data_IF_236357690875
#
_entry.id   IF_236357690875
#
_cell.length_a   1.000
_cell.length_b   1.000
_cell.length_c   1.000
_cell.angle_alpha   90.00
_cell.angle_beta   90.00
_cell.angle_gamma   90.00
#
_symmetry.space_group_name_H-M   'P 1'
#
loop_
_entity.id
_entity.type
_entity.pdbx_description
1 polymer ?
#
# COMPACT_ATOMS: atom_id res chain seq x y z
N UNK A 1 -23.05 35.48 74.47
CA UNK A 1 -23.31 34.36 73.38
C UNK A 1 -24.85 34.67 73.22
N UNK A 2 -25.17 35.16 72.03
CA UNK A 2 -26.50 35.47 72.23
C UNK A 2 -26.55 36.53 70.43
N UNK A 3 -25.85 36.05 69.15
CA UNK A 3 -25.50 36.42 68.23
C UNK A 3 -25.47 35.58 66.90
N UNK A 4 -25.00 34.68 67.28
CA UNK A 4 -24.97 33.82 66.29
C UNK A 4 -25.93 32.81 65.77
N UNK A 5 -27.18 32.51 66.28
CA UNK A 5 -28.49 32.14 65.92
C UNK A 5 -29.34 32.39 65.14
N UNK A 6 -29.09 33.89 64.70
CA UNK A 6 -30.13 34.07 63.95
C UNK A 6 -29.83 34.56 62.72
N UNK A 7 -29.20 34.47 62.32
CA UNK A 7 -28.56 34.08 60.74
C UNK A 7 -27.91 32.86 60.06
N UNK A 8 -28.41 31.57 60.63
CA UNK A 8 -28.97 30.61 60.34
C UNK A 8 -30.19 30.04 59.85
N UNK A 9 -31.09 30.89 60.38
CA UNK A 9 -32.31 30.48 60.08
C UNK A 9 -32.64 31.13 58.39
N UNK A 10 -32.42 32.14 58.32
CA UNK A 10 -32.71 33.60 57.16
C UNK A 10 -32.24 32.93 55.88
N UNK A 11 -30.81 32.31 55.98
CA UNK A 11 -30.11 31.45 54.85
C UNK A 11 -30.98 30.08 54.30
N UNK A 12 -31.68 29.40 55.67
CA UNK A 12 -32.49 28.44 54.64
C UNK A 12 -33.53 28.62 54.22
N UNK A 13 -34.41 29.71 54.88
CA UNK A 13 -35.65 30.24 54.30
C UNK A 13 -35.65 30.54 52.97
N UNK A 14 -34.72 31.50 52.12
CA UNK A 14 -34.02 31.78 50.98
C UNK A 14 -33.89 30.74 50.21
N UNK A 15 -33.19 29.83 50.69
CA UNK A 15 -32.78 28.57 49.89
C UNK A 15 -33.88 28.17 49.29
N UNK A 16 -35.24 28.03 50.06
CA UNK A 16 -36.63 26.98 49.42
C UNK A 16 -37.37 27.86 48.52
N UNK A 17 -37.07 28.82 48.20
CA UNK A 17 -38.17 29.96 47.02
C UNK A 17 -37.22 30.15 45.73
N UNK A 18 -36.86 29.29 44.90
CA UNK A 18 -35.70 29.26 43.89
C UNK A 18 -35.22 28.13 43.15
N UNK A 19 -36.35 27.37 43.77
CA UNK A 19 -36.14 26.10 42.62
C UNK A 19 -38.33 25.50 42.68
N UNK A 20 -38.33 25.50 41.41
CA UNK A 20 -39.58 24.92 40.91
C UNK A 20 -40.61 25.83 40.31
N UNK A 21 -40.76 26.37 39.42
CA UNK A 21 -41.75 27.09 38.07
C UNK A 21 -41.62 25.57 37.28
N UNK A 22 -41.63 24.28 37.97
CA UNK A 22 -42.29 23.11 36.89
C UNK A 22 -44.10 23.71 36.54
N UNK A 23 -44.14 24.30 35.25
CA UNK A 23 -45.71 24.07 34.87
C UNK A 23 -45.44 22.39 34.59
N UNK A 24 -46.75 21.58 35.38
CA UNK A 24 -46.43 20.22 35.15
C UNK A 24 -46.85 19.47 33.64
N UNK A 25 -47.00 20.83 33.00
CA UNK A 25 -47.54 20.12 31.65
C UNK A 25 -46.29 20.91 30.14
N UNK A 26 -45.69 20.92 30.72
CA UNK A 26 -44.46 21.41 29.83
C UNK A 26 -43.27 20.68 30.00
N UNK A 27 -43.18 19.30 30.34
CA UNK A 27 -42.38 18.42 29.81
C UNK A 27 -41.59 18.07 28.58
N UNK A 28 -41.03 19.58 28.25
CA UNK A 28 -40.17 19.97 26.75
C UNK A 28 -38.94 19.05 27.62
N UNK A 29 -38.97 17.19 26.89
CA UNK A 29 -37.84 16.97 27.09
C UNK A 29 -36.37 17.83 26.09
N UNK A 30 -35.72 18.90 26.63
CA UNK A 30 -34.41 19.32 25.99
C UNK A 30 -33.66 18.65 25.20
N UNK A 31 -33.79 18.06 24.14
CA UNK A 31 -33.03 17.54 23.02
C UNK A 31 -31.85 18.56 23.22
N UNK A 32 -30.52 17.93 23.61
CA UNK A 32 -28.93 18.00 23.23
C UNK A 32 -28.78 18.43 21.66
N UNK A 33 -28.08 19.24 21.51
CA UNK A 33 -27.15 19.88 20.47
C UNK A 33 -26.97 18.65 19.85
N UNK A 34 -27.21 18.15 18.40
CA UNK A 34 -26.86 17.06 17.57
C UNK A 34 -27.95 15.67 17.64
N UNK A 35 -28.75 15.98 18.57
CA UNK A 35 -30.14 15.13 18.21
C UNK A 35 -31.13 15.06 17.19
N UNK A 36 -31.52 14.05 16.44
CA UNK A 36 -32.52 13.88 16.13
C UNK A 36 -33.81 14.54 15.77
N UNK A 37 -34.22 14.27 17.17
CA UNK A 37 -35.42 14.69 17.79
C UNK A 37 -35.59 16.21 17.79
N UNK A 38 -34.60 16.83 18.43
CA UNK A 38 -34.76 18.30 18.40
C UNK A 38 -35.23 18.86 16.83
N UNK A 39 -34.71 18.16 15.96
CA UNK A 39 -35.22 18.71 14.63
C UNK A 39 -36.36 18.40 14.10
N UNK A 40 -36.68 16.62 14.72
CA UNK A 40 -38.18 16.43 14.50
C UNK A 40 -39.38 17.34 15.11
N UNK A 41 -39.25 17.93 16.20
CA UNK A 41 -39.58 18.55 17.17
C UNK A 41 -40.07 19.87 16.60
N UNK A 42 -38.96 20.36 16.73
CA UNK A 42 -39.16 21.71 15.34
C UNK A 42 -40.32 21.87 14.55
N UNK A 43 -39.61 20.76 13.59
CA UNK A 43 -40.70 20.59 12.29
C UNK A 43 -41.89 20.25 12.61
N UNK A 44 -42.41 19.25 13.69
CA UNK A 44 -43.75 19.05 14.01
C UNK A 44 -44.11 21.02 15.01
N UNK A 45 -43.44 21.73 15.52
CA UNK A 45 -44.12 23.08 15.72
C UNK A 45 -44.15 23.78 14.36
N UNK A 46 -44.05 24.07 13.48
CA UNK A 46 -44.02 24.25 12.28
C UNK A 46 -45.01 24.08 11.31
N UNK A 47 -45.66 22.58 11.64
CA UNK A 47 -46.75 22.18 10.93
C UNK A 47 -46.14 21.19 9.66
N UNK A 48 -44.96 21.21 9.83
CA UNK A 48 -44.74 20.10 8.44
C UNK A 48 -44.02 18.96 8.53
N UNK A 49 -44.88 18.18 8.09
CA UNK A 49 -44.50 16.68 8.62
C UNK A 49 -43.26 15.74 7.73
N UNK A 50 -42.43 15.75 8.58
CA UNK A 50 -40.78 15.00 8.19
C UNK A 50 -40.72 14.07 8.99
N UNK A 51 -40.36 13.05 8.22
CA UNK A 51 -39.78 11.88 8.62
C UNK A 51 -38.15 11.79 8.66
N UNK A 52 -37.68 10.98 9.47
CA UNK A 52 -36.60 10.55 9.25
C UNK A 52 -35.87 9.60 8.27
N UNK A 53 -35.08 9.53 7.57
CA UNK A 53 -34.66 8.99 6.89
C UNK A 53 -34.29 7.68 7.40
N UNK A 54 -34.39 6.36 6.75
CA UNK A 54 -34.14 5.35 7.35
C UNK A 54 -32.82 4.43 6.82
N UNK A 55 -32.34 4.78 5.72
CA UNK A 55 -31.17 4.33 5.24
C UNK A 55 -30.32 5.78 5.16
N UNK A 56 -29.07 5.59 5.62
CA UNK A 56 -27.71 5.89 5.66
C UNK A 56 -26.05 5.40 5.02
N UNK A 57 -25.39 5.86 4.07
CA UNK A 57 -24.42 5.19 3.81
C UNK A 57 -23.55 5.41 5.08
N UNK A 58 -22.03 4.39 5.62
CA UNK A 58 -21.41 4.75 6.73
C UNK A 58 -21.87 3.53 7.86
N UNK A 59 -22.70 2.32 7.40
CA UNK A 59 -22.35 1.02 8.04
C UNK A 59 -21.69 0.62 7.79
N UNK A 60 -20.56 -0.22 8.50
CA UNK A 60 -20.08 -1.29 7.86
C UNK A 60 -20.85 -2.71 6.78
N UNK A 61 -20.12 -2.83 6.54
CA UNK A 61 -20.86 -3.84 5.48
C UNK A 61 -19.88 -5.04 5.51
N UNK A 62 -20.86 -6.61 5.72
CA UNK A 62 -19.95 -7.62 5.68
C UNK A 62 -20.04 -8.34 4.60
N UNK A 63 -18.82 -8.16 3.25
CA UNK A 63 -19.07 -8.76 1.61
C UNK A 63 -19.30 -10.07 1.56
N UNK A 64 -19.10 -11.50 3.03
CA UNK A 64 -19.46 -12.46 2.55
C UNK A 64 -20.74 -13.07 2.98
N UNK A 65 -21.43 -12.46 4.26
CA UNK A 65 -22.88 -12.93 4.90
C UNK A 65 -23.61 -11.79 4.16
N UNK A 66 -23.31 -10.96 3.74
CA UNK A 66 -24.22 -9.64 2.82
C UNK A 66 -24.80 -9.00 4.42
N UNK A 67 -24.42 -8.93 5.39
CA UNK A 67 -25.06 -8.13 6.36
C UNK A 67 -24.59 -7.00 6.70
N UNK A 68 -25.25 -5.86 7.01
CA UNK A 68 -24.97 -4.75 7.84
C UNK A 68 -23.99 -4.87 9.28
N UNK A 69 -22.97 -4.66 9.39
CA UNK A 69 -22.31 -4.51 10.58
C UNK A 69 -22.41 -2.75 11.19
N UNK A 70 -21.84 -2.77 12.36
CA UNK A 70 -22.23 -1.63 13.15
C UNK A 70 -21.60 -0.55 12.59
N UNK A 71 -22.06 0.45 13.31
CA UNK A 71 -22.05 1.98 12.42
C UNK A 71 -20.02 2.35 12.69
N UNK A 72 -19.93 2.77 11.17
CA UNK A 72 -18.56 3.39 11.23
C UNK A 72 -18.61 4.80 11.48
N UNK A 73 -19.91 5.06 10.82
CA UNK A 73 -19.45 6.90 10.44
C UNK A 73 -20.67 7.46 11.53
N UNK A 74 -19.92 8.38 12.54
CA UNK A 74 -20.80 9.13 13.64
C UNK A 74 -21.68 10.39 12.74
N UNK A 75 -23.26 10.45 12.61
CA UNK A 75 -23.89 10.71 12.15
C UNK A 75 -24.54 12.45 13.50
N UNK A 76 -24.50 13.49 13.05
CA UNK A 76 -24.84 14.88 13.29
C UNK A 76 -25.71 15.00 12.67
N UNK A 77 -26.63 15.96 13.64
CA UNK A 77 -27.92 16.19 13.08
C UNK A 77 -28.37 18.18 13.66
N UNK A 78 -27.13 18.81 13.53
CA UNK A 78 -27.14 20.18 13.96
C UNK A 78 -27.16 21.03 13.13
N UNK A 79 -27.58 20.83 11.61
CA UNK A 79 -27.89 21.77 10.74
C UNK A 79 -29.95 21.61 10.70
N UNK A 80 -30.29 20.59 11.07
CA UNK A 80 -31.61 20.01 11.13
C UNK A 80 -31.99 20.04 9.31
N UNK A 81 -31.08 19.18 8.64
CA UNK A 81 -30.75 19.08 7.21
C UNK A 81 -31.86 18.33 6.61
N UNK A 82 -32.94 18.92 5.65
CA UNK A 82 -33.84 17.98 4.86
C UNK A 82 -33.15 17.50 3.68
N UNK A 83 -33.47 16.72 3.17
CA UNK A 83 -33.46 16.54 1.36
C UNK A 83 -34.19 17.46 0.62
N UNK A 84 -33.78 17.39 -0.43
CA UNK A 84 -34.25 18.33 -1.40
C UNK A 84 -35.52 18.69 -1.45
N UNK A 85 -36.43 17.65 -1.35
CA UNK A 85 -37.78 17.36 -1.68
C UNK A 85 -38.66 17.89 -0.56
N UNK A 86 -37.90 18.18 0.94
CA UNK A 86 -38.79 18.53 2.12
C UNK A 86 -39.29 17.41 2.94
N UNK A 87 -39.51 16.22 2.52
CA UNK A 87 -40.15 15.21 3.05
C UNK A 87 -39.32 14.59 4.27
N UNK A 88 -37.74 14.60 4.08
CA UNK A 88 -37.09 13.42 5.21
C UNK A 88 -36.00 14.16 5.56
N UNK A 89 -35.44 13.84 6.75
CA UNK A 89 -34.18 14.39 7.46
C UNK A 89 -32.92 13.38 7.42
N UNK A 90 -32.15 14.41 6.95
CA UNK A 90 -30.78 13.52 6.78
C UNK A 90 -29.53 14.19 8.08
N UNK A 91 -28.64 13.23 8.09
CA UNK A 91 -27.78 13.84 8.58
C UNK A 91 -26.95 15.32 8.38
N UNK A 92 -25.87 16.36 8.71
CA UNK A 92 -24.96 16.90 8.12
C UNK A 92 -23.98 16.51 7.33
N UNK A 93 -23.69 15.14 7.27
CA UNK A 93 -22.30 15.04 6.48
C UNK A 93 -22.91 13.77 5.25
N UNK A 94 -24.53 14.08 4.84
CA UNK A 94 -24.96 13.25 3.76
C UNK A 94 -25.73 14.14 3.01
N UNK A 95 -25.60 14.25 1.55
CA UNK A 95 -26.35 14.53 1.08
C UNK A 95 -26.95 12.99 0.05
N UNK A 96 -28.60 13.42 -0.55
CA UNK A 96 -29.04 12.70 -1.04
C UNK A 96 -29.35 13.18 -2.98
N UNK A 97 -29.21 12.01 -3.63
CA UNK A 97 -29.88 12.82 -5.31
C UNK A 97 -31.20 11.97 -5.48
N UNK A 98 -31.76 13.07 -5.55
CA UNK A 98 -33.37 12.40 -6.36
C UNK A 98 -33.22 11.37 -7.26
N UNK A 99 -33.12 10.13 -7.49
CA UNK A 99 -33.60 9.12 -9.24
C UNK A 99 -34.91 8.80 -8.90
N UNK A 100 -35.35 9.51 -9.78
CA UNK A 100 -37.02 9.36 -10.26
C UNK A 100 -36.81 8.38 -10.91
N UNK A 101 -36.81 7.10 -10.65
CA UNK A 101 -37.23 6.00 -11.63
C UNK A 101 -38.03 4.89 -11.16
N UNK A 102 -38.91 4.50 -11.91
CA UNK A 102 -40.41 3.56 -11.46
C UNK A 102 -39.85 2.68 -12.62
N UNK A 103 -38.72 1.63 -12.79
CA UNK A 103 -39.03 0.55 -13.31
C UNK A 103 -39.54 -0.92 -12.73
N UNK A 104 -40.87 -1.09 -13.15
CA UNK A 104 -41.71 -2.47 -12.70
C UNK A 104 -40.74 -3.22 -13.89
N UNK A 105 -39.93 -4.44 -12.97
CA UNK A 105 -39.17 -4.99 -13.94
C UNK A 105 -40.11 -6.55 -13.82
N UNK A 106 -40.66 -7.10 -14.37
CA UNK A 106 -40.82 -8.50 -14.25
C UNK A 106 -40.08 -9.49 -14.23
N UNK A 107 -39.20 -9.50 -13.14
CA UNK A 107 -38.52 -10.59 -12.97
C UNK A 107 -38.74 -12.12 -13.10
N UNK A 108 -38.71 -12.69 -13.88
CA UNK A 108 -38.02 -14.23 -14.21
C UNK A 108 -36.63 -14.56 -14.07
N UNK A 109 -36.13 -14.32 -13.75
CA UNK A 109 -34.67 -14.63 -13.74
C UNK A 109 -34.53 -16.18 -13.16
N UNK A 110 -34.02 -17.05 -14.28
CA UNK A 110 -33.95 -18.62 -13.63
C UNK A 110 -32.76 -19.26 -13.81
N UNK A 111 -32.94 -19.63 -12.40
CA UNK A 111 -30.69 -19.79 -12.02
C UNK A 111 -30.40 -21.07 -11.99
N UNK A 112 -30.30 -21.42 -13.14
CA UNK A 112 -29.84 -22.84 -13.66
C UNK A 112 -28.88 -23.29 -12.53
N UNK A 113 -27.70 -22.45 -11.91
CA UNK A 113 -26.54 -23.13 -11.01
C UNK A 113 -26.47 -22.18 -9.82
N UNK A 114 -26.67 -22.55 -8.93
CA UNK A 114 -26.68 -22.00 -7.34
C UNK A 114 -24.86 -21.07 -6.93
N UNK A 115 -24.23 -21.65 -7.98
CA UNK A 115 -22.58 -20.73 -7.62
C UNK A 115 -22.97 -19.68 -8.82
N UNK A 116 -23.56 -19.47 -9.77
CA UNK A 116 -23.62 -18.27 -10.41
C UNK A 116 -24.46 -17.23 -9.96
N UNK A 117 -25.31 -17.54 -8.98
CA UNK A 117 -26.00 -16.38 -8.30
C UNK A 117 -25.85 -15.23 -7.73
N UNK A 118 -26.35 -14.39 -8.69
CA UNK A 118 -25.75 -12.85 -7.93
C UNK A 118 -26.94 -12.38 -7.21
N UNK A 119 -26.54 -11.59 -5.65
CA UNK A 119 -27.16 -10.96 -4.98
C UNK A 119 -28.22 -10.10 -5.75
N UNK A 120 -29.17 -10.03 -5.65
CA UNK A 120 -29.86 -9.13 -6.45
C UNK A 120 -29.83 -7.35 -5.72
N UNK A 121 -29.56 -7.45 -4.65
CA UNK A 121 -29.49 -5.88 -3.55
C UNK A 121 -28.10 -5.66 -3.55
N UNK A 122 -27.14 -6.50 -3.40
CA UNK A 122 -25.79 -6.83 -3.39
C UNK A 122 -24.80 -6.53 -4.28
N UNK A 123 -25.22 -6.84 -5.75
CA UNK A 123 -24.76 -7.70 -7.16
C UNK A 123 -23.17 -6.25 -6.87
N UNK A 124 -23.52 -5.04 -6.73
CA UNK A 124 -22.02 -4.26 -7.41
C UNK A 124 -21.34 -3.99 -6.02
N UNK A 125 -21.37 -3.94 -4.86
CA UNK A 125 -20.84 -4.57 -3.67
C UNK A 125 -19.82 -6.13 -4.00
N UNK A 126 -20.55 -6.77 -4.25
CA UNK A 126 -19.82 -8.05 -4.47
C UNK A 126 -18.95 -7.96 -5.37
N UNK A 127 -19.68 -7.59 -6.70
CA UNK A 127 -18.44 -7.32 -7.65
C UNK A 127 -16.97 -6.50 -7.54
N UNK A 128 -17.44 -5.41 -6.93
CA UNK A 128 -16.15 -4.31 -6.79
C UNK A 128 -14.74 -5.13 -5.55
N UNK A 129 -15.71 -5.89 -4.75
CA UNK A 129 -14.51 -6.70 -3.66
C UNK A 129 -13.53 -7.39 -4.65
N UNK A 130 -14.32 -7.87 -5.50
CA UNK A 130 -13.48 -8.92 -6.35
C UNK A 130 -12.27 -8.74 -6.95
N UNK A 131 -12.95 -7.79 -7.84
CA UNK A 131 -12.40 -6.91 -8.96
C UNK A 131 -11.01 -6.14 -8.24
N UNK A 132 -11.15 -5.42 -7.19
CA UNK A 132 -9.86 -4.92 -6.29
C UNK A 132 -8.59 -6.14 -5.96
N UNK A 133 -9.34 -7.31 -5.57
CA UNK A 133 -8.52 -8.35 -5.49
C UNK A 133 -7.93 -8.75 -6.83
N UNK A 134 -8.30 -8.95 -8.02
CA UNK A 134 -7.63 -9.29 -9.06
C UNK A 134 -6.80 -8.35 -9.73
N UNK A 135 -7.34 -7.29 -9.38
CA UNK A 135 -6.10 -6.18 -9.88
C UNK A 135 -4.84 -6.55 -8.90
N UNK A 136 -4.87 -6.57 -7.35
CA UNK A 136 -3.49 -6.77 -6.69
C UNK A 136 -3.21 -7.92 -7.27
N UNK A 137 -3.78 -8.70 -7.09
CA UNK A 137 -3.13 -9.85 -7.98
C UNK A 137 -2.43 -9.85 -8.98
N UNK A 138 -2.94 -9.34 -10.24
CA UNK A 138 -2.22 -9.22 -11.21
C UNK A 138 -1.19 -8.55 -11.38
N UNK A 139 -0.90 -6.75 -10.54
CA UNK A 139 0.33 -6.20 -9.57
C UNK A 139 1.19 -7.13 -9.60
N UNK A 140 1.05 -7.95 -8.16
CA UNK A 140 1.92 -8.64 -7.68
C UNK A 140 2.37 -9.50 -9.00
N UNK A 141 1.84 -10.52 -9.38
CA UNK A 141 2.25 -11.27 -11.00
C UNK A 141 3.11 -10.63 -11.99
N UNK A 142 3.22 -9.36 -12.16
CA UNK A 142 3.40 -8.18 -13.32
C UNK A 142 5.13 -8.25 -12.25
N UNK A 143 4.65 -7.64 -11.23
CA UNK A 143 6.15 -7.45 -10.52
C UNK A 143 7.12 -8.55 -9.99
N UNK A 144 6.53 -10.11 -10.12
CA UNK A 144 7.38 -11.24 -9.82
C UNK A 144 8.06 -11.57 -11.27
N UNK A 145 7.55 -11.06 -12.23
CA UNK A 145 7.35 -11.26 -13.77
C UNK A 145 9.08 -10.52 -14.27
N UNK A 146 8.49 -8.96 -13.46
CA UNK A 146 10.15 -7.84 -13.78
C UNK A 146 11.07 -8.47 -12.72
N UNK A 147 10.87 -9.31 -11.60
CA UNK A 147 11.61 -9.10 -10.89
C UNK A 147 12.97 -10.60 -11.52
N UNK A 148 12.19 -11.40 -12.01
CA UNK A 148 12.79 -12.90 -12.65
C UNK A 148 13.56 -12.41 -13.92
N UNK A 149 13.02 -11.26 -14.79
CA UNK A 149 13.48 -10.85 -15.62
C UNK A 149 14.96 -9.95 -14.80
N UNK A 150 14.69 -9.39 -14.15
CA UNK A 150 16.16 -8.71 -14.10
C UNK A 150 17.02 -9.88 -13.39
N UNK A 151 16.62 -10.68 -12.56
CA UNK A 151 17.86 -12.07 -12.27
C UNK A 151 18.36 -12.35 -13.07
N UNK A 152 17.39 -13.10 -14.86
CA UNK A 152 17.60 -13.53 -15.46
C UNK A 152 18.61 -12.46 -16.43
N UNK A 153 18.86 -11.42 -16.46
CA UNK A 153 19.87 -10.92 -16.95
C UNK A 153 21.31 -10.31 -15.90
N UNK A 154 20.44 -10.10 -14.41
CA UNK A 154 22.41 -9.97 -13.50
C UNK A 154 22.96 -11.39 -14.15
N UNK A 155 22.17 -12.39 -14.10
CA UNK A 155 22.76 -13.81 -14.14
C UNK A 155 23.74 -13.82 -15.54
N UNK A 156 22.97 -13.05 -16.70
CA UNK A 156 23.72 -13.59 -17.70
C UNK A 156 24.66 -12.43 -17.97
N UNK A 157 24.64 -11.17 -17.50
CA UNK A 157 25.91 -9.87 -17.50
C UNK A 157 27.31 -10.93 -16.51
N UNK A 158 26.76 -11.51 -15.14
CA UNK A 158 27.75 -12.45 -14.96
C UNK A 158 28.77 -13.36 -15.59
N UNK A 159 28.15 -14.08 -16.21
CA UNK A 159 28.09 -14.66 -17.07
C UNK A 159 29.39 -14.26 -17.87
N UNK A 160 29.03 -13.28 -18.65
CA UNK A 160 29.26 -12.62 -20.12
C UNK A 160 30.87 -12.05 -18.99
N UNK A 161 31.01 -11.33 -17.87
CA UNK A 161 32.21 -11.29 -17.33
C UNK A 161 32.80 -12.31 -16.80
N UNK A 162 32.73 -13.58 -16.06
CA UNK A 162 33.28 -14.79 -15.44
C UNK A 162 33.78 -14.49 -17.55
N UNK A 163 33.17 -15.14 -18.23
CA UNK A 163 34.00 -15.56 -19.83
C UNK A 163 35.37 -14.50 -20.48
N UNK A 164 34.81 -13.67 -19.80
CA UNK A 164 35.94 -12.26 -20.61
C UNK A 164 37.07 -12.37 -19.80
N UNK A 165 36.65 -12.44 -18.31
CA UNK A 165 38.02 -12.79 -17.54
C UNK A 165 38.96 -14.07 -17.74
N UNK A 166 37.99 -15.43 -17.93
CA UNK A 166 38.87 -16.35 -18.30
C UNK A 166 39.40 -16.46 -19.71
N UNK A 167 38.97 -15.37 -20.80
CA UNK A 167 39.97 -15.29 -22.15
C UNK A 167 41.02 -14.53 -21.92
N UNK A 168 40.59 -13.03 -21.01
CA UNK A 168 41.97 -12.37 -20.81
C UNK A 168 42.85 -13.31 -20.01
N UNK A 169 42.52 -14.16 -19.05
CA UNK A 169 43.74 -14.86 -18.49
C UNK A 169 44.22 -15.65 -19.18
N UNK A 170 43.81 -16.31 -19.82
CA UNK A 170 44.28 -17.10 -21.22
C UNK A 170 45.09 -16.22 -22.36
N UNK A 171 44.91 -15.34 -22.49
CA UNK A 171 45.62 -14.74 -23.01
C UNK A 171 47.17 -14.46 -22.67
N UNK A 172 46.98 -13.87 -21.52
CA UNK A 172 48.33 -13.32 -20.31
C UNK A 172 48.55 -14.43 -20.14
N UNK A 173 47.92 -15.80 -20.19
CA UNK A 173 49.16 -17.11 -20.18
C UNK A 173 49.91 -17.33 -21.30
N UNK A 174 48.75 -17.20 -22.24
CA UNK A 174 49.75 -17.46 -23.65
C UNK A 174 51.34 -16.34 -23.91
N UNK A 175 50.88 -15.44 -23.95
CA UNK A 175 52.00 -14.50 -23.81
C UNK A 175 53.19 -14.91 -22.75
N UNK A 176 52.64 -15.27 -21.67
CA UNK A 176 53.94 -15.23 -20.70
C UNK A 176 54.59 -16.77 -21.20
N UNK A 177 54.18 -17.59 -22.00
CA UNK A 177 54.68 -18.67 -22.25
C UNK A 177 55.81 -18.31 -23.40
N UNK A 178 54.68 -17.59 -24.22
CA UNK A 178 55.49 -17.20 -25.75
C UNK A 178 57.06 -16.20 -25.33
N UNK A 179 56.90 -15.00 -24.44
CA UNK A 179 57.98 -15.09 -23.87
C UNK A 179 58.92 -15.38 -23.55
N UNK A 180 58.84 -16.20 -22.43
CA UNK A 180 59.35 -17.67 -21.68
C UNK A 180 60.14 -18.38 -23.03
N UNK A 181 59.30 -18.78 -23.63
CA UNK A 181 60.37 -19.26 -25.12
C UNK A 181 61.35 -19.44 -26.06
N UNK A 182 60.69 -17.63 -26.07
CA UNK A 182 61.63 -16.57 -26.80
C UNK A 182 62.71 -16.46 -26.08
N UNK A 183 62.73 -15.84 -25.05
CA UNK A 183 64.11 -15.83 -23.60
C UNK A 183 65.00 -17.00 -23.77
N UNK A 184 64.21 -18.53 -23.87
CA UNK A 184 64.90 -19.51 -23.59
C UNK A 184 65.96 -19.59 -25.11
N UNK A 185 65.30 -19.66 -26.11
CA UNK A 185 65.76 -19.53 -27.12
C UNK A 185 66.86 -18.71 -27.63
N UNK A 186 66.82 -17.71 -27.34
CA UNK A 186 67.71 -16.00 -27.29
C UNK A 186 69.06 -17.02 -26.22
N UNK A 187 68.69 -17.16 -25.38
CA UNK A 187 69.99 -17.69 -24.00
C UNK A 187 70.48 -18.91 -25.09
N UNK A 188 69.66 -19.83 -25.11
CA UNK A 188 70.27 -20.91 -25.82
C UNK A 188 71.10 -20.49 -27.08
N UNK A 189 71.15 -19.53 -28.08
CA UNK A 189 71.84 -19.50 -28.95
C UNK A 189 73.35 -18.69 -29.31
N UNK A 190 73.08 -17.71 -27.71
CA UNK A 190 74.07 -16.86 -26.96
C UNK A 190 74.94 -18.14 -26.56
N UNK A 191 74.18 -18.91 -25.62
CA UNK A 191 75.27 -20.30 -25.00
C UNK A 191 76.21 -20.66 -26.60
N UNK A 192 75.51 -21.17 -27.09
CA UNK A 192 76.21 -22.26 -28.54
C UNK A 192 76.91 -21.19 -29.03
N UNK A 193 77.01 -19.64 -29.65
CA UNK A 193 77.83 -18.89 -30.08
C UNK A 193 78.93 -18.94 -29.17
N UNK A 194 79.08 -18.61 -27.32
CA UNK A 194 80.26 -18.48 -26.90
C UNK A 194 80.32 -19.87 -26.96
N UNK A 195 80.16 -20.86 -26.56
CA UNK A 195 81.61 -22.63 -26.83
C UNK A 195 81.42 -22.53 -27.99
N UNK A 196 81.18 -22.05 -29.23
CA UNK A 196 81.58 -21.83 -30.35
C UNK A 196 83.03 -21.14 -30.42
N UNK A 197 82.81 -19.84 -29.78
CA UNK A 197 83.99 -18.54 -29.79
C UNK A 197 84.92 -18.90 -28.82
N UNK A 198 84.70 -19.94 -28.00
CA UNK A 198 85.53 -20.34 -26.57
C UNK A 198 86.60 -21.61 -27.52
N UNK A 199 85.79 -22.42 -28.44
CA UNK A 199 86.80 -23.39 -28.81
C UNK A 199 87.59 -22.46 -29.56
N UNK A 200 86.70 -21.84 -31.04
CA UNK A 200 87.66 -21.51 -31.98
C UNK A 200 88.91 -20.50 -31.44
N UNK A 201 88.62 -19.61 -30.06
CA UNK A 201 89.68 -19.16 -29.59
C UNK A 201 91.03 -19.86 -29.06
N UNK A 202 90.69 -21.20 -28.16
CA UNK A 202 91.52 -22.25 -27.87
C UNK A 202 92.36 -23.13 -29.00
N UNK A 203 91.17 -23.14 -30.28
CA UNK A 203 92.36 -23.39 -31.26
C UNK A 203 93.34 -22.73 -32.06
N UNK A 204 93.22 -21.61 -32.73
CA UNK A 204 94.07 -20.02 -32.44
C UNK A 204 95.16 -20.31 -31.59
N UNK A 205 95.26 -20.28 -30.67
CA UNK A 205 95.80 -19.76 -29.46
C UNK A 205 97.35 -21.59 -29.97
N UNK A 206 96.23 -22.41 -28.99
CA UNK A 206 97.01 -23.55 -29.47
C UNK A 206 98.09 -23.95 -30.94
N UNK A 207 97.21 -23.25 -31.85
CA UNK A 207 97.78 -23.45 -33.39
C UNK A 207 99.16 -21.82 -32.98
N UNK A 208 98.69 -21.20 -32.85
CA UNK A 208 99.94 -20.04 -32.64
C UNK A 208 101.40 -20.69 -31.75
N UNK A 209 100.96 -21.20 -30.43
CA UNK A 209 102.14 -22.08 -29.87
C UNK A 209 103.33 -22.74 -30.40
N UNK A 210 102.17 -23.54 -31.47
CA UNK A 210 103.12 -24.59 -32.37
C UNK A 210 103.95 -23.49 -33.04
N UNK A 211 103.62 -22.45 -33.37
CA UNK A 211 104.41 -21.98 -34.63
C UNK A 211 105.73 -20.87 -34.20
N UNK A 212 105.50 -21.26 -33.01
CA UNK A 212 106.64 -20.60 -32.26
C UNK A 212 107.88 -21.16 -32.05
N UNK A 213 107.31 -22.40 -31.71
CA UNK A 213 108.37 -23.79 -31.46
C UNK A 213 109.20 -24.05 -33.00
N UNK A 214 109.00 -23.43 -34.01
CA UNK A 214 109.97 -23.90 -35.66
C UNK A 214 110.64 -23.26 -36.11
#
# INVERSE_FOLDING_TARGET
MASSFLLSWAVLVACSLSVMSSDPNNSSLVWGEGDPNRCLEMFARTNQAVQRFGVFPGLGWDNLRNVEASQVVQYTFNKCKLTNDGLYLIPDNVFTVPLKRSQVQKFAEFIDQWKNTTSLTASTINRQSVVVVLVVLVVVLVVVVIVVVVIVVVVVVVIVVVVVVVVVVVVVVVVVVVVIVVVVVVVVEVVIVVEVVIVVVDVAVTAAAVYDKV
#
